data_IF_856684520717
#
_entry.id   IF_856684520717
#
_cell.length_a   1.000
_cell.length_b   1.000
_cell.length_c   1.000
_cell.angle_alpha   90.00
_cell.angle_beta   90.00
_cell.angle_gamma   90.00
#
_symmetry.space_group_name_H-M   'P 1'
#
loop_
_entity.id
_entity.type
_entity.pdbx_description
1 polymer ?
#
# COMPACT_ATOMS: atom_id res chain seq x y z
N UNK A 1 -4.49 -11.23 29.12
CA UNK A 1 -3.53 -10.52 27.97
C UNK A 1 -3.97 -12.17 26.99
N UNK A 2 -4.17 -13.27 27.14
CA UNK A 2 -4.90 -13.99 26.08
C UNK A 2 -5.35 -13.91 24.83
N UNK A 3 -6.85 -13.24 25.97
CA UNK A 3 -7.89 -13.19 25.30
C UNK A 3 -8.24 -11.98 24.28
N UNK A 4 -7.23 -10.80 24.30
CA UNK A 4 -7.04 -9.43 23.77
C UNK A 4 -6.64 -10.47 21.78
N UNK A 5 -6.29 -11.50 21.74
CA UNK A 5 -5.19 -11.61 20.45
C UNK A 5 -6.24 -12.48 19.81
N UNK A 6 -7.47 -13.08 20.34
CA UNK A 6 -8.72 -13.67 19.45
C UNK A 6 -9.22 -12.83 19.34
N UNK A 7 -9.70 -11.38 19.95
CA UNK A 7 -10.61 -10.44 19.75
C UNK A 7 -10.43 -9.77 17.92
N UNK A 8 -9.12 -9.52 17.63
CA UNK A 8 -8.10 -9.15 16.60
C UNK A 8 -8.74 -9.60 15.30
N UNK A 9 -8.60 -11.29 15.81
CA UNK A 9 -9.31 -11.55 14.09
C UNK A 9 -10.46 -11.09 13.92
N UNK A 10 -9.92 -10.54 12.92
CA UNK A 10 -11.41 -10.09 11.83
C UNK A 10 -12.09 -11.39 11.58
N UNK A 11 -13.42 -11.47 11.86
CA UNK A 11 -14.91 -12.70 11.08
C UNK A 11 -14.36 -12.76 9.45
N UNK A 12 -13.43 -12.85 9.15
CA UNK A 12 -13.12 -12.75 7.63
C UNK A 12 -13.05 -14.40 7.09
N UNK A 13 -14.04 -14.56 6.38
CA UNK A 13 -14.28 -15.98 5.75
C UNK A 13 -14.61 -15.55 4.32
N UNK A 14 -13.85 -15.72 3.49
CA UNK A 14 -14.29 -15.67 2.02
C UNK A 14 -14.47 -16.92 1.24
N UNK A 15 -15.17 -17.50 1.03
CA UNK A 15 -15.15 -18.53 0.22
C UNK A 15 -15.01 -18.39 -1.26
N UNK A 16 -13.42 -17.68 -1.45
CA UNK A 16 -13.07 -17.41 -2.89
C UNK A 16 -11.98 -18.11 -3.14
N UNK A 17 -11.58 -18.71 -4.25
CA UNK A 17 -10.94 -19.71 -5.11
C UNK A 17 -9.46 -18.52 -5.74
N UNK A 18 -9.65 -17.27 -5.19
CA UNK A 18 -8.68 -15.97 -5.50
C UNK A 18 -7.76 -15.68 -4.31
N UNK A 19 -6.64 -15.88 -4.41
CA UNK A 19 -5.76 -14.95 -3.39
C UNK A 19 -5.60 -13.77 -3.60
N UNK A 20 -6.56 -12.84 -3.02
CA UNK A 20 -6.44 -11.33 -3.01
C UNK A 20 -5.65 -10.78 -2.07
N UNK A 21 -4.45 -9.42 -2.35
CA UNK A 21 -3.25 -8.83 -2.07
C UNK A 21 -3.59 -7.47 -2.08
N UNK A 22 -3.44 -6.82 -1.25
CA UNK A 22 -3.50 -5.81 -1.36
C UNK A 22 -2.93 -4.84 -0.86
N UNK A 23 -2.31 -3.53 -1.15
CA UNK A 23 -1.13 -2.89 -0.93
C UNK A 23 -1.39 -1.22 -1.13
N UNK A 24 -0.66 -1.00 0.36
CA UNK A 24 -0.82 0.81 -0.34
C UNK A 24 0.31 1.17 -0.89
N UNK A 25 0.71 2.49 -1.48
CA UNK A 25 1.20 3.15 -2.17
C UNK A 25 2.54 3.47 -2.04
N UNK A 26 2.66 4.65 -1.28
CA UNK A 26 4.03 5.53 -0.46
C UNK A 26 4.09 4.67 0.69
N UNK A 27 5.72 4.61 0.85
CA UNK A 27 6.39 3.93 1.61
C UNK A 27 6.07 2.45 1.65
N UNK A 28 5.11 1.98 1.02
CA UNK A 28 5.17 0.72 1.03
C UNK A 28 5.84 -0.42 -0.50
N UNK A 29 4.95 0.25 -1.15
CA UNK A 29 4.84 -0.65 -2.85
C UNK A 29 6.25 0.22 -3.29
N UNK A 30 6.41 1.93 -3.20
CA UNK A 30 6.86 3.35 -3.55
C UNK A 30 7.56 3.79 -2.44
N UNK A 31 9.13 4.15 -2.67
CA UNK A 31 9.78 4.79 -1.59
C UNK A 31 8.82 5.43 -0.82
N UNK A 32 9.44 5.92 0.04
CA UNK A 32 9.12 7.25 1.02
C UNK A 32 8.80 8.65 0.95
N UNK A 33 9.54 8.75 -0.36
CA UNK A 33 10.04 10.51 -0.60
C UNK A 33 8.72 11.09 -0.60
N UNK A 34 8.08 10.62 -1.41
CA UNK A 34 6.47 11.42 -1.27
C UNK A 34 5.68 11.63 -0.35
N UNK A 35 6.15 10.82 0.25
CA UNK A 35 5.36 10.60 2.18
C UNK A 35 6.03 11.57 2.74
N UNK A 36 7.42 11.53 2.49
CA UNK A 36 7.56 12.42 3.37
C UNK A 36 7.95 13.94 2.85
N UNK A 37 7.69 14.38 1.61
CA UNK A 37 7.14 15.56 1.30
C UNK A 37 5.98 16.14 1.64
N UNK A 38 4.92 15.12 1.36
CA UNK A 38 3.88 15.72 2.09
C UNK A 38 3.78 15.75 3.68
N UNK A 39 4.46 15.26 4.26
CA UNK A 39 4.51 15.43 5.85
C UNK A 39 5.09 16.74 6.47
N UNK A 40 6.41 17.00 5.70
CA UNK A 40 6.94 18.14 5.90
C UNK A 40 6.07 19.38 5.29
N UNK A 41 5.84 19.39 4.09
CA UNK A 41 5.55 20.60 3.36
C UNK A 41 3.77 20.72 2.86
N UNK A 42 3.13 19.65 3.20
CA UNK A 42 1.50 19.39 2.73
C UNK A 42 1.48 18.84 1.42
N UNK A 43 -0.02 19.22 1.48
CA UNK A 43 -0.41 18.46 0.21
C UNK A 43 -0.37 19.32 -1.12
N UNK A 44 0.15 20.74 -1.48
CA UNK A 44 0.04 21.37 -2.49
C UNK A 44 1.92 20.93 -2.64
N UNK A 45 2.70 21.04 -1.86
CA UNK A 45 4.26 20.40 -2.59
C UNK A 45 3.97 19.30 -3.17
N UNK A 46 3.40 18.14 -2.20
CA UNK A 46 3.41 16.66 -3.02
C UNK A 46 2.57 17.07 -3.84
N UNK A 47 1.88 17.97 -4.43
CA UNK A 47 1.11 17.79 -5.88
C UNK A 47 1.77 17.81 -7.27
N UNK A 48 2.50 19.25 -6.14
CA UNK A 48 3.62 19.73 -7.08
C UNK A 48 5.46 18.69 -7.36
N UNK A 49 5.81 18.21 -6.79
CA UNK A 49 7.05 17.23 -6.68
C UNK A 49 6.03 15.98 -7.41
N UNK A 50 4.56 15.49 -7.66
CA UNK A 50 4.37 14.79 -8.29
C UNK A 50 4.17 14.45 -9.99
N UNK A 51 3.58 16.38 -10.13
CA UNK A 51 3.52 16.65 -11.26
C UNK A 51 4.54 17.07 -11.88
N UNK A 52 5.85 17.52 -11.64
CA UNK A 52 7.12 17.67 -11.73
C UNK A 52 7.57 16.53 -12.04
N UNK A 53 7.76 15.36 -11.17
CA UNK A 53 8.20 13.99 -11.73
C UNK A 53 7.42 13.11 -12.35
N UNK A 54 6.40 13.45 -12.95
CA UNK A 54 5.30 12.68 -13.36
C UNK A 54 5.97 11.59 -14.59
N UNK A 55 7.26 11.76 -15.56
CA UNK A 55 7.67 10.78 -15.95
C UNK A 55 9.03 10.17 -15.09
N UNK A 56 9.12 10.18 -14.18
CA UNK A 56 10.28 9.72 -13.55
C UNK A 56 9.48 8.72 -12.30
N UNK A 57 10.23 7.50 -12.66
CA UNK A 57 9.67 6.23 -11.98
C UNK A 57 10.22 6.42 -10.10
N UNK A 58 8.83 6.15 -9.38
CA UNK A 58 9.19 6.18 -8.21
C UNK A 58 10.08 5.17 -7.62
N UNK A 59 10.89 5.39 -6.05
CA UNK A 59 11.60 4.28 -6.17
C UNK A 59 11.40 2.68 -5.50
N UNK A 60 11.68 2.07 -5.39
CA UNK A 60 10.55 0.68 -4.53
C UNK A 60 11.31 0.95 -3.39
N UNK A 61 9.68 0.32 -2.85
CA UNK A 61 9.52 0.51 -1.35
C UNK A 61 9.74 -0.95 -0.91
N UNK A 62 9.37 -1.39 0.17
CA UNK A 62 9.77 -2.59 0.75
C UNK A 62 8.75 -3.47 0.32
N UNK A 63 8.17 -3.48 -0.25
CA UNK A 63 6.98 -4.37 -0.47
C UNK A 63 7.12 -4.55 -2.01
N UNK A 64 7.79 -3.62 -2.95
CA UNK A 64 8.01 -4.18 -4.18
C UNK A 64 8.27 -5.29 -4.87
N UNK A 65 9.55 -6.13 -4.08
CA UNK A 65 10.24 -7.38 -4.71
C UNK A 65 8.95 -8.36 -4.74
N UNK A 66 8.04 -7.96 -3.19
CA UNK A 66 7.00 -9.80 -2.99
C UNK A 66 5.93 -8.75 -4.17
N UNK A 67 5.73 -7.83 -4.61
CA UNK A 67 4.67 -7.64 -5.53
C UNK A 67 5.04 -7.66 -6.78
N UNK A 68 6.37 -7.78 -7.29
CA UNK A 68 6.70 -8.25 -8.50
C UNK A 68 6.89 -9.78 -8.73
N UNK A 69 6.91 -10.29 -6.99
CA UNK A 69 6.73 -11.86 -7.54
C UNK A 69 5.70 -12.35 -7.44
N UNK A 70 4.43 -11.81 -7.13
CA UNK A 70 3.09 -12.52 -7.07
C UNK A 70 2.67 -12.01 -8.60
N UNK A 71 3.53 -10.54 -9.48
CA UNK A 71 2.82 -10.69 -10.70
C UNK A 71 3.97 -11.46 -11.72
N UNK A 72 4.85 -12.01 -11.32
CA UNK A 72 5.45 -13.06 -12.16
C UNK A 72 4.58 -14.42 -12.30
N UNK A 73 4.10 -14.98 -10.78
CA UNK A 73 3.31 -16.34 -11.03
C UNK A 73 1.68 -15.70 -11.87
N UNK A 74 1.30 -14.77 -11.59
CA UNK A 74 -0.12 -13.85 -12.22
C UNK A 74 0.33 -14.08 -14.09
N UNK A 75 1.56 -14.31 -13.98
CA UNK A 75 1.96 -14.08 -16.04
C UNK A 75 2.04 -15.52 -16.07
N UNK A 76 2.74 -16.27 -15.47
CA UNK A 76 2.75 -17.63 -15.60
C UNK A 76 1.44 -18.41 -15.62
N UNK A 77 0.73 -17.76 -14.90
CA UNK A 77 -0.57 -18.94 -14.62
C UNK A 77 -1.33 -18.49 -15.67
N UNK A 78 -1.69 -17.01 -16.59
CA UNK A 78 -2.15 -16.67 -17.61
C UNK A 78 -1.17 -17.64 -19.03
N UNK A 79 -0.17 -17.51 -18.75
CA UNK A 79 0.52 -18.56 -19.81
C UNK A 79 -0.44 -19.69 -19.92
N UNK A 80 0.15 -20.59 -18.83
CA UNK A 80 0.14 -21.98 -18.66
C UNK A 80 -1.72 -22.39 -18.94
N UNK A 81 -2.26 -21.33 -18.89
CA UNK A 81 -3.48 -21.65 -18.98
C UNK A 81 -4.78 -22.80 -17.84
N UNK A 82 -4.02 -22.59 -16.40
CA UNK A 82 -4.27 -23.58 -15.58
C UNK A 82 -5.45 -23.27 -14.74
N UNK A 83 -6.64 -23.88 -14.98
CA UNK A 83 -7.83 -23.24 -14.46
C UNK A 83 -7.92 -24.01 -12.99
N UNK A 84 -7.31 -24.80 -12.52
CA UNK A 84 -7.11 -25.02 -11.26
C UNK A 84 -6.50 -24.71 -10.44
N UNK A 85 -5.42 -23.93 -10.94
CA UNK A 85 -4.71 -23.04 -9.38
C UNK A 85 -5.51 -22.16 -8.89
N UNK A 86 -5.13 -21.62 -7.63
CA UNK A 86 -5.61 -20.29 -6.87
C UNK A 86 -5.33 -18.99 -7.97
N UNK A 87 -5.93 -18.27 -8.21
CA UNK A 87 -5.65 -16.99 -8.97
C UNK A 87 -5.06 -16.02 -8.20
N UNK A 88 -4.24 -15.75 -8.69
CA UNK A 88 -3.91 -14.45 -7.45
C UNK A 88 -4.19 -13.10 -8.56
N UNK A 89 -4.71 -11.95 -7.22
CA UNK A 89 -5.24 -10.93 -7.81
C UNK A 89 -5.03 -10.23 -6.66
N UNK A 90 -3.98 -9.20 -7.56
CA UNK A 90 -3.51 -7.66 -6.65
C UNK A 90 -4.28 -6.38 -6.71
N UNK A 91 -4.16 -5.88 -5.76
CA UNK A 91 -4.82 -4.49 -5.90
C UNK A 91 -4.02 -3.36 -5.08
N UNK A 92 -3.58 -1.95 -5.52
CA UNK A 92 -2.87 -0.65 -4.90
C UNK A 92 -4.53 0.35 -4.65
N UNK A 93 -4.02 0.33 -3.12
CA UNK A 93 -4.98 0.97 -2.80
C UNK A 93 -4.76 2.38 -2.03
N UNK A 94 -4.57 3.31 -2.00
CA UNK A 94 -3.75 4.52 -2.06
C UNK A 94 -4.69 5.64 -1.98
N UNK A 95 -4.45 6.84 -1.01
CA UNK A 95 -4.75 8.30 -0.55
C UNK A 95 -4.34 9.30 -2.00
N UNK A 96 -3.63 8.80 -2.64
CA UNK A 96 -3.74 9.33 -4.38
C UNK A 96 -4.62 9.88 -5.16
N UNK A 97 -4.49 10.72 -5.72
CA UNK A 97 -5.31 11.45 -6.11
C UNK A 97 -5.02 11.47 -7.66
N UNK A 98 -5.81 12.46 -8.58
CA UNK A 98 -5.08 13.48 -9.57
C UNK A 98 -4.46 15.03 -9.35
N UNK A 99 -3.81 14.82 -9.65
CA UNK A 99 -2.50 14.24 -10.65
C UNK A 99 -1.96 13.18 -10.39
N UNK A 100 -1.34 13.50 -9.10
CA UNK A 100 -0.21 12.07 -8.45
C UNK A 100 -0.27 10.71 -9.51
N UNK A 101 -1.71 10.42 -9.37
CA UNK A 101 -1.94 9.07 -9.95
C UNK A 101 -1.21 8.39 -11.15
N UNK A 102 -1.27 9.48 -11.87
CA UNK A 102 -0.43 9.46 -13.21
C UNK A 102 0.75 9.06 -12.78
N UNK A 103 2.09 9.65 -12.04
CA UNK A 103 3.49 9.11 -11.64
C UNK A 103 3.33 7.55 -11.22
N UNK A 104 2.18 7.31 -10.19
CA UNK A 104 1.67 5.89 -9.64
C UNK A 104 2.03 4.77 -11.34
N UNK A 105 1.25 5.00 -12.07
CA UNK A 105 0.46 4.35 -12.88
C UNK A 105 2.31 3.89 -14.21
N UNK A 106 2.80 5.18 -14.35
CA UNK A 106 3.79 5.45 -14.78
C UNK A 106 5.14 4.34 -14.28
N UNK A 107 4.90 4.61 -12.96
CA UNK A 107 5.76 3.72 -12.20
C UNK A 107 5.44 1.96 -12.50
N UNK A 108 4.81 1.53 -12.19
CA UNK A 108 4.29 0.69 -12.17
C UNK A 108 4.57 -0.23 -13.51
N UNK A 109 4.55 0.61 -14.96
CA UNK A 109 4.39 0.24 -16.18
C UNK A 109 6.05 -0.04 -16.31
N UNK A 110 6.53 0.90 -15.93
CA UNK A 110 8.16 0.98 -15.83
C UNK A 110 8.47 -0.24 -15.70
N UNK A 111 7.82 -0.51 -14.24
CA UNK A 111 8.88 -1.74 -13.59
C UNK A 111 8.21 -3.23 -14.67
N UNK A 112 7.37 -3.03 -15.20
CA UNK A 112 7.14 -4.63 -15.98
C UNK A 112 5.57 -4.90 -15.01
N UNK A 113 5.06 -4.35 -14.14
CA UNK A 113 4.27 -4.99 -13.13
C UNK A 113 2.99 -4.45 -13.50
N UNK A 114 1.91 -5.24 -13.50
CA UNK A 114 0.87 -5.39 -13.76
C UNK A 114 0.16 -5.12 -12.43
N UNK A 115 -0.32 -4.46 -11.93
CA UNK A 115 -1.97 -4.76 -10.61
C UNK A 115 -3.53 -4.89 -11.34
N UNK A 116 -4.35 -5.67 -10.84
CA UNK A 116 -4.94 -6.38 -11.04
C UNK A 116 -6.49 -5.41 -11.02
N UNK A 117 -6.26 -4.39 -9.90
CA UNK A 117 -6.97 -3.03 -9.44
C UNK A 117 -6.18 -2.33 -8.86
N UNK A 118 -6.84 -0.63 -9.09
CA UNK A 118 -5.83 0.16 -8.51
C UNK A 118 -7.08 1.36 -8.42
N UNK A 119 -7.38 1.48 -6.99
CA UNK A 119 -7.78 2.72 -5.82
C UNK A 119 -6.99 3.93 -5.60
N UNK A 120 -7.71 4.97 -5.95
CA UNK A 120 -6.72 6.27 -5.73
C UNK A 120 -7.86 6.70 -4.80
N UNK A 121 -8.21 6.86 -3.89
CA UNK A 121 -9.01 7.53 -3.06
C UNK A 121 -9.34 9.07 -2.83
N UNK A 122 -8.19 9.91 -2.50
CA UNK A 122 -7.98 10.91 -2.43
C UNK A 122 -8.23 11.18 -1.09
N UNK A 123 -7.40 10.52 0.14
CA UNK A 123 -7.61 10.26 1.96
C UNK A 123 -8.86 10.01 1.91
N UNK A 124 -10.00 9.39 0.95
CA UNK A 124 -10.88 8.41 1.91
C UNK A 124 -10.87 7.16 2.37
N UNK A 125 -11.36 6.93 3.14
CA UNK A 125 -11.07 5.84 3.94
C UNK A 125 -10.94 4.52 3.14
N UNK A 126 -9.92 3.77 3.47
CA UNK A 126 -9.42 2.29 2.57
C UNK A 126 -10.79 1.37 3.25
N UNK A 127 -11.45 1.66 4.23
CA UNK A 127 -11.79 0.73 4.73
C UNK A 127 -13.08 0.40 3.94
N UNK A 128 -13.32 1.16 2.75
CA UNK A 128 -14.68 0.97 2.00
C UNK A 128 -14.37 0.16 0.87
N UNK A 129 -13.14 0.36 0.80
CA UNK A 129 -12.22 -0.83 -0.80
C UNK A 129 -12.28 -1.88 0.03
N UNK A 130 -11.14 -1.77 0.99
CA UNK A 130 -11.09 -2.93 1.76
C UNK A 130 -12.25 -4.18 1.65
N UNK A 131 -13.07 -3.74 2.67
CA UNK A 131 -14.40 -4.49 2.53
C UNK A 131 -15.39 -5.03 1.40
N UNK A 132 -15.08 -3.95 0.16
CA UNK A 132 -15.48 -5.17 -1.05
C UNK A 132 -14.53 -5.37 -1.61
N UNK A 133 -13.14 -5.26 -1.92
CA UNK A 133 -12.30 -6.02 -2.51
C UNK A 133 -11.91 -7.58 -1.64
N UNK A 134 -12.19 -7.23 -0.37
CA UNK A 134 -11.89 -8.34 0.17
C UNK A 134 -10.70 -9.08 0.31
N UNK A 135 -9.55 -8.27 0.29
CA UNK A 135 -8.75 -9.56 0.31
C UNK A 135 -7.92 -10.06 1.41
N UNK A 136 -7.30 -11.10 1.52
CA UNK A 136 -6.75 -12.28 2.59
C UNK A 136 -5.43 -11.42 3.07
N UNK A 137 -4.82 -10.51 2.69
CA UNK A 137 -3.76 -9.62 3.35
C UNK A 137 -4.00 -8.23 2.54
N UNK A 138 -3.64 -6.98 3.54
CA UNK A 138 -3.69 -5.75 3.29
C UNK A 138 -2.54 -4.96 3.85
N UNK A 139 -1.17 -4.68 3.18
CA UNK A 139 -0.39 -4.09 3.88
C UNK A 139 -0.26 -1.91 3.31
N UNK A 140 0.05 -1.50 4.73
CA UNK A 140 0.63 -0.20 4.90
C UNK A 140 1.21 0.15 5.84
N UNK A 141 1.76 1.75 5.66
CA UNK A 141 3.11 1.67 6.36
C UNK A 141 2.67 2.80 8.04
N UNK A 142 1.38 2.88 7.42
CA UNK A 142 0.62 3.70 8.71
C UNK A 142 -0.57 2.94 9.65
N UNK A 143 -0.40 3.02 11.01
CA UNK A 143 -0.65 2.09 12.25
C UNK A 143 -1.95 2.82 11.96
N UNK A 144 -2.54 3.92 11.83
CA UNK A 144 -4.08 4.48 12.13
C UNK A 144 -5.01 3.66 10.44
N UNK A 145 -4.18 3.26 9.22
CA UNK A 145 -5.18 2.58 8.72
C UNK A 145 -5.00 1.31 8.67
N UNK A 146 -3.80 0.52 9.26
CA UNK A 146 -3.87 -1.26 9.62
C UNK A 146 -4.67 -1.21 10.74
N UNK A 147 -5.16 -0.26 11.75
CA UNK A 147 -5.77 -0.30 12.55
C UNK A 147 -7.23 -0.67 12.21
N UNK A 148 -7.58 0.07 11.41
CA UNK A 148 -9.02 0.07 10.94
C UNK A 148 -9.13 -0.49 9.89
N UNK A 149 -8.16 -1.08 8.96
CA UNK A 149 -8.26 -2.20 8.20
C UNK A 149 -8.67 -3.47 8.80
N UNK A 150 -8.03 -3.48 9.62
CA UNK A 150 -7.86 -5.02 10.74
C UNK A 150 -9.73 -5.13 11.03
N UNK A 151 -10.30 -4.57 11.22
CA UNK A 151 -11.64 -4.59 11.28
C UNK A 151 -12.40 -5.24 10.17
N UNK A 152 -12.14 -5.07 9.27
CA UNK A 152 -13.02 -5.16 8.17
C UNK A 152 -11.86 -6.29 6.96
N UNK A 153 -10.59 -6.53 7.16
CA UNK A 153 -10.08 -7.06 6.23
C UNK A 153 -8.27 -7.93 7.40
N UNK A 154 -7.54 -8.69 7.26
CA UNK A 154 -6.49 -9.02 7.56
C UNK A 154 -5.73 -7.77 7.36
N UNK A 155 -5.32 -7.15 8.10
CA UNK A 155 -4.04 -6.04 7.60
C UNK A 155 -2.57 -6.01 8.24
N UNK A 156 -1.29 -5.95 7.92
CA UNK A 156 -0.08 -5.96 8.14
C UNK A 156 0.63 -4.31 8.37
N UNK A 157 0.92 -4.12 9.42
CA UNK A 157 1.62 -3.04 9.38
C UNK A 157 3.09 -2.85 8.92
N UNK A 158 3.47 -2.40 7.62
CA UNK A 158 4.96 -2.82 6.85
C UNK A 158 5.91 -1.37 7.85
N UNK A 159 7.43 -1.53 8.24
CA UNK A 159 7.52 -1.10 9.11
C UNK A 159 8.93 -0.46 7.79
N UNK A 160 8.98 1.03 7.95
CA UNK A 160 10.20 2.12 7.27
C UNK A 160 11.16 1.22 7.03
N UNK A 161 12.13 1.59 5.95
CA UNK A 161 13.31 1.40 5.93
C UNK A 161 14.10 1.73 6.96
N UNK A 162 15.29 1.63 7.25
CA UNK A 162 16.11 1.82 8.27
C UNK A 162 16.81 3.81 7.75
N UNK A 163 16.90 3.50 6.48
CA UNK A 163 17.21 4.44 6.04
C UNK A 163 16.74 5.59 5.72
N UNK A 164 15.08 5.57 6.17
CA UNK A 164 13.68 6.55 5.98
C UNK A 164 14.36 7.39 6.94
N UNK A 165 13.74 8.82 6.35
CA UNK A 165 13.65 10.18 7.17
C UNK A 165 12.69 9.70 7.96
N UNK A 166 11.19 9.05 7.88
CA UNK A 166 10.16 8.86 8.40
C UNK A 166 10.64 7.63 9.43
N UNK A 167 11.75 7.09 9.54
CA UNK A 167 11.70 6.00 10.63
C UNK A 167 12.04 6.72 11.62
N UNK A 168 12.57 7.73 11.71
CA UNK A 168 13.35 8.31 13.12
C UNK A 168 12.16 9.05 13.96
N UNK A 169 12.26 8.89 15.13
CA UNK A 169 11.68 9.45 16.21
C UNK A 169 11.20 10.72 15.83
N UNK A 170 10.32 11.42 16.03
CA UNK A 170 10.33 13.24 15.90
C UNK A 170 11.06 13.42 17.44
N UNK A 171 12.23 13.95 17.27
CA UNK A 171 12.51 14.82 18.18
C UNK A 171 11.30 15.28 19.58
N UNK A 172 11.46 15.07 20.92
CA UNK A 172 10.37 15.91 21.36
C UNK A 172 10.98 17.22 21.53
N UNK A 173 10.48 18.23 20.91
CA UNK A 173 10.71 19.74 21.39
C UNK A 173 10.69 19.24 22.60
N UNK A 174 11.88 19.16 23.58
CA UNK A 174 12.05 19.59 25.16
C UNK A 174 11.95 21.14 25.02
N UNK A 175 10.61 21.44 25.24
CA UNK A 175 9.76 22.44 25.71
C UNK A 175 10.42 23.01 27.05
N UNK A 176 11.18 23.51 27.15
CA UNK A 176 12.07 24.02 28.15
C UNK A 176 11.16 24.96 29.02
N UNK A 177 10.60 24.50 30.51
CA UNK A 177 10.87 24.62 31.48
C UNK A 177 11.74 25.71 31.80
N UNK A 178 11.60 27.16 32.17
CA UNK A 178 12.16 28.19 32.45
C UNK A 178 11.18 28.88 33.60
#
# INVERSE_FOLDING_TARGET
AASDVYKRQAKYMTETTELRVAFDGDAVLFGDESEAIFKAEGLEAFGKNESEKANIPMKEGPMAKFLRALAKIQTRQEKEGKNNETKIVTALVTARSAPAHARTIKTLRAWGIKVNQAFFLGGLDKTYVLKEFKPQIFFDDQHVHTDRASLVVPAGTVPYKSDSVLAKPKEEEKKGEK
#
